data_IF_703263407522
#
_entry.id   IF_703263407522
#
_cell.length_a   1.000
_cell.length_b   1.000
_cell.length_c   1.000
_cell.angle_alpha   90.00
_cell.angle_beta   90.00
_cell.angle_gamma   90.00
#
_symmetry.space_group_name_H-M   'P 1'
#
loop_
_entity.id
_entity.type
_entity.pdbx_description
1 polymer ?
#
# COMPACT_ATOMS: atom_id res chain seq x y z
N UNK A 1 -17.89 0.27 1.96
CA UNK A 1 -17.17 0.70 0.81
C UNK A 1 -15.73 1.27 1.38
N UNK A 2 -14.63 0.90 0.95
CA UNK A 2 -13.47 1.10 1.48
C UNK A 2 -13.19 3.15 1.25
N UNK A 3 -12.40 3.42 2.07
CA UNK A 3 -12.05 4.85 1.38
C UNK A 3 -10.47 4.48 1.42
N UNK A 4 -9.83 4.76 0.49
CA UNK A 4 -8.40 5.39 0.16
C UNK A 4 -8.22 6.54 0.43
N UNK A 5 -7.18 6.73 0.96
CA UNK A 5 -7.01 8.30 1.39
C UNK A 5 -5.38 8.05 0.89
N UNK A 6 -5.07 9.02 -0.33
CA UNK A 6 -3.58 9.31 -0.08
C UNK A 6 -2.78 9.74 0.92
N UNK A 7 -1.76 9.15 1.38
CA UNK A 7 -0.84 9.20 2.57
C UNK A 7 0.48 9.37 2.22
N UNK A 8 1.22 10.29 2.24
CA UNK A 8 3.00 10.14 1.67
C UNK A 8 3.51 11.42 1.52
N UNK A 9 4.28 11.47 0.35
CA UNK A 9 4.67 13.05 -0.26
C UNK A 9 3.57 13.44 -0.81
N UNK A 10 4.12 14.71 -1.28
CA UNK A 10 2.79 15.57 -1.76
C UNK A 10 3.79 16.05 -2.69
N UNK A 11 3.41 16.44 -4.25
CA UNK A 11 3.94 16.70 -5.31
C UNK A 11 3.56 18.03 -5.23
N UNK A 12 3.02 18.62 -4.52
CA UNK A 12 1.96 20.25 -4.59
C UNK A 12 2.65 20.78 -4.08
N UNK A 13 3.91 22.22 -4.34
CA UNK A 13 4.08 22.66 -3.11
C UNK A 13 3.58 23.56 -2.43
N UNK A 14 1.82 23.70 -2.33
CA UNK A 14 1.20 24.12 -1.20
C UNK A 14 0.66 22.74 -0.33
N UNK A 15 0.86 21.98 -0.73
CA UNK A 15 0.25 21.07 0.09
C UNK A 15 0.94 20.99 1.44
N UNK A 16 0.24 20.46 2.25
CA UNK A 16 1.02 20.46 3.91
C UNK A 16 1.22 19.08 4.04
N UNK A 17 2.37 18.80 4.42
CA UNK A 17 2.64 16.91 4.76
C UNK A 17 1.39 16.50 5.44
N UNK A 18 1.42 17.58 6.60
CA UNK A 18 1.13 16.92 7.94
C UNK A 18 -0.63 16.27 7.47
N UNK A 19 -1.39 17.05 6.25
CA UNK A 19 -2.33 16.38 5.98
C UNK A 19 -2.36 14.60 5.10
N UNK A 20 -1.03 15.06 5.02
CA UNK A 20 -0.57 13.45 3.92
C UNK A 20 -0.23 12.04 4.95
N UNK A 21 -0.01 12.78 6.12
CA UNK A 21 0.74 11.86 7.00
C UNK A 21 0.07 10.84 7.69
N UNK A 22 0.18 9.37 7.75
CA UNK A 22 -0.61 8.37 7.85
C UNK A 22 -1.45 8.50 9.66
N UNK A 23 -0.86 9.29 10.33
CA UNK A 23 -1.32 9.53 11.87
C UNK A 23 -2.56 10.05 11.45
N UNK A 24 -3.21 11.13 9.93
CA UNK A 24 -4.37 11.37 10.19
C UNK A 24 -5.77 10.46 9.68
N UNK A 25 -5.11 8.89 8.93
CA UNK A 25 -6.11 7.82 8.61
C UNK A 25 -6.01 7.25 9.93
N UNK A 26 -5.39 7.59 11.17
CA UNK A 26 -5.16 6.93 12.41
C UNK A 26 -7.03 7.69 13.29
N UNK A 27 -6.74 8.96 13.06
CA UNK A 27 -7.43 9.49 13.35
C UNK A 27 -9.00 9.50 13.07
N UNK A 28 -9.22 9.26 11.85
CA UNK A 28 -10.15 8.72 11.27
C UNK A 28 -11.18 7.27 11.21
N UNK A 29 -9.69 6.34 11.29
CA UNK A 29 -10.07 5.20 11.78
C UNK A 29 -10.86 4.98 12.96
N UNK A 30 -10.11 5.13 14.16
CA UNK A 30 -10.99 5.56 15.52
C UNK A 30 -12.63 6.15 15.44
N UNK A 31 -12.44 7.36 14.68
CA UNK A 31 -13.63 8.20 14.54
C UNK A 31 -14.99 7.57 14.39
N UNK A 32 -14.29 6.55 13.49
CA UNK A 32 -15.21 5.73 12.38
C UNK A 32 -14.83 4.31 12.35
N UNK A 33 -15.05 3.23 13.37
CA UNK A 33 -14.49 2.24 13.63
C UNK A 33 -14.84 1.24 12.31
N UNK A 34 -16.32 1.12 12.02
CA UNK A 34 -17.38 0.48 10.63
C UNK A 34 -16.73 0.75 9.10
N UNK A 35 -15.79 1.84 9.29
CA UNK A 35 -15.54 2.17 7.89
C UNK A 35 -14.27 1.72 7.68
N UNK A 36 -13.76 0.90 6.72
CA UNK A 36 -12.43 0.65 6.38
C UNK A 36 -11.29 1.92 5.61
N UNK A 37 -10.20 1.88 5.97
CA UNK A 37 -9.15 2.77 5.23
C UNK A 37 -8.54 2.35 4.98
N UNK A 38 -8.13 2.72 3.83
CA UNK A 38 -6.58 2.39 2.70
C UNK A 38 -5.85 3.51 3.06
N UNK A 39 -4.56 3.17 3.83
CA UNK A 39 -3.56 4.11 3.68
C UNK A 39 -2.97 3.82 2.16
N UNK A 40 -2.79 4.65 1.11
CA UNK A 40 -2.06 4.88 -0.03
C UNK A 40 -1.26 5.20 -0.32
N UNK A 41 0.31 4.59 -1.42
CA UNK A 41 1.61 4.22 -1.33
C UNK A 41 2.36 4.07 0.24
N UNK A 42 1.59 3.23 0.85
CA UNK A 42 2.45 2.64 2.00
C UNK A 42 2.75 4.04 3.42
N UNK A 43 2.06 5.20 2.78
CA UNK A 43 2.44 6.24 3.80
C UNK A 43 4.01 6.52 3.42
N UNK A 44 4.81 6.53 2.55
CA UNK A 44 5.72 6.48 1.98
C UNK A 44 6.17 8.05 2.08
N UNK A 45 7.41 8.31 2.97
CA UNK A 45 8.35 8.00 3.46
C UNK A 45 8.16 7.41 5.51
N UNK A 46 6.75 8.00 5.24
CA UNK A 46 6.58 7.33 6.69
C UNK A 46 5.67 6.01 7.06
N UNK A 47 6.68 5.05 6.70
CA UNK A 47 6.67 3.81 6.63
C UNK A 47 6.27 2.93 7.99
N UNK A 48 7.25 3.53 8.94
CA UNK A 48 6.58 3.04 10.48
C UNK A 48 5.35 3.36 10.89
N UNK A 49 5.10 4.68 10.46
CA UNK A 49 3.59 5.15 11.10
C UNK A 49 2.90 4.99 9.68
N UNK A 50 2.34 4.61 9.55
CA UNK A 50 1.88 3.69 8.75
C UNK A 50 1.83 2.19 9.19
N UNK A 51 2.68 1.51 9.21
CA UNK A 51 2.86 0.12 9.65
C UNK A 51 1.90 0.20 11.07
N UNK A 52 2.10 1.26 12.12
CA UNK A 52 1.57 1.04 13.09
C UNK A 52 -0.11 1.16 13.22
N UNK A 53 0.11 2.16 12.53
CA UNK A 53 -1.02 2.89 12.17
C UNK A 53 -2.74 1.56 12.19
N UNK A 54 -1.68 0.90 10.83
CA UNK A 54 -2.65 -0.64 10.03
C UNK A 54 -2.52 -1.29 11.24
N UNK A 55 -1.42 -1.71 12.14
CA UNK A 55 -1.44 -2.40 13.11
C UNK A 55 -2.16 -2.20 14.51
N UNK A 56 -2.53 -1.13 14.83
CA UNK A 56 -3.54 -0.31 15.67
C UNK A 56 -4.63 -0.64 15.65
N UNK A 57 -5.11 -0.48 14.32
CA UNK A 57 -6.52 -0.22 13.61
C UNK A 57 -6.97 -1.38 13.09
N UNK A 58 -7.87 -1.96 13.21
CA UNK A 58 -8.44 -3.04 12.57
C UNK A 58 -9.14 -2.61 11.65
N UNK A 59 -9.67 -1.70 11.49
CA UNK A 59 -10.45 -0.95 10.23
C UNK A 59 -9.39 -0.38 9.35
N UNK A 60 -8.23 -0.58 9.08
CA UNK A 60 -6.64 -0.65 8.22
C UNK A 60 -6.08 -1.18 7.64
N UNK A 61 -6.01 -0.82 6.36
CA UNK A 61 -5.26 -1.32 5.59
C UNK A 61 -4.38 -0.43 4.89
N UNK A 62 -3.42 -1.07 4.08
CA UNK A 62 -2.45 -0.47 3.36
C UNK A 62 -2.11 -1.49 1.75
N UNK A 63 -2.08 -0.07 0.73
CA UNK A 63 -1.41 -0.41 -0.43
C UNK A 63 -0.24 0.06 -0.49
N UNK A 64 0.11 -0.76 -1.88
CA UNK A 64 1.60 -0.45 -1.98
C UNK A 64 1.91 0.22 -3.34
N UNK A 65 1.29 0.85 -3.51
CA UNK A 65 1.03 1.90 -4.97
C UNK A 65 1.92 3.26 -5.28
N UNK A 66 2.73 3.05 -6.19
CA UNK A 66 3.68 4.60 -6.49
C UNK A 66 5.04 5.25 -5.50
N UNK A 67 5.02 4.06 -5.10
CA UNK A 67 6.55 3.87 -4.01
C UNK A 67 7.59 4.08 -4.96
N UNK A 68 8.15 3.91 -6.08
CA UNK A 68 9.30 4.14 -7.10
C UNK A 68 8.27 3.69 -8.36
N UNK A 69 7.95 5.62 -8.81
CA UNK A 69 8.01 5.90 -10.23
C UNK A 69 8.94 5.59 -11.12
N UNK A 70 8.33 5.78 -12.91
CA UNK A 70 8.86 5.59 -14.14
C UNK A 70 9.22 4.24 -14.50
N UNK A 71 10.41 3.99 -14.65
CA UNK A 71 11.10 2.67 -15.39
C UNK A 71 12.57 3.12 -14.51
N UNK A 72 13.09 2.63 -13.75
CA UNK A 72 14.12 2.40 -12.88
C UNK A 72 13.96 1.08 -13.44
N UNK A 73 15.96 1.02 -13.76
CA UNK A 73 16.74 -0.06 -14.34
C UNK A 73 17.03 -0.98 -12.69
N UNK A 74 16.31 -2.36 -12.71
CA UNK A 74 16.57 -3.37 -11.67
C UNK A 74 17.27 -3.30 -10.87
N UNK A 75 18.88 -3.58 -11.42
CA UNK A 75 20.00 -3.51 -10.69
C UNK A 75 20.12 -2.18 -9.94
N UNK A 76 19.75 -1.35 -11.02
CA UNK A 76 20.54 0.32 -10.22
C UNK A 76 18.95 0.54 -8.84
N UNK A 77 17.64 -0.12 -8.99
CA UNK A 77 16.86 0.00 -8.01
C UNK A 77 17.30 -1.01 -6.79
N UNK A 78 18.54 -1.97 -6.80
CA UNK A 78 18.27 -2.73 -5.74
C UNK A 78 19.75 -1.81 -5.13
N UNK A 79 19.91 -1.70 -6.14
CA UNK A 79 21.92 -0.92 -5.27
C UNK A 79 22.00 0.30 -5.14
N UNK A 80 20.93 1.41 -5.24
CA UNK A 80 20.51 3.08 -5.24
C UNK A 80 19.70 2.86 -4.07
N UNK A 81 18.63 2.21 -4.18
CA UNK A 81 17.24 2.15 -3.10
C UNK A 81 17.33 0.63 -2.37
N UNK A 82 18.19 0.29 -2.27
CA UNK A 82 18.49 -0.69 -0.82
C UNK A 82 18.22 -0.30 0.65
N UNK A 83 18.40 0.50 0.76
CA UNK A 83 18.12 0.95 2.05
C UNK A 83 16.52 1.68 2.29
N UNK A 84 15.51 1.92 1.53
CA UNK A 84 14.08 2.09 0.82
C UNK A 84 13.58 0.73 0.73
N UNK A 85 13.90 -0.20 -0.03
CA UNK A 85 13.50 -1.19 -0.45
C UNK A 85 13.39 -1.99 1.26
N UNK A 86 14.38 -1.83 2.17
CA UNK A 86 14.68 -2.43 3.13
C UNK A 86 13.99 -2.02 4.12
N UNK A 87 14.05 -0.69 4.15
CA UNK A 87 12.73 0.04 5.20
C UNK A 87 11.48 -0.73 4.94
N UNK A 88 11.18 -0.57 4.04
CA UNK A 88 9.63 -0.97 3.82
C UNK A 88 9.13 -2.61 4.00
N UNK A 89 10.45 -3.40 3.67
CA UNK A 89 10.37 -4.73 4.31
C UNK A 89 10.13 -5.13 5.32
N UNK A 90 11.02 -4.07 6.26
CA UNK A 90 10.90 -4.19 7.98
C UNK A 90 9.76 -3.55 8.33
N UNK A 91 8.87 -3.04 7.92
CA UNK A 91 7.91 -2.31 8.63
C UNK A 91 6.64 -3.50 8.32
N UNK A 92 6.79 -3.89 6.63
CA UNK A 92 5.82 -5.18 6.13
C UNK A 92 5.65 -5.85 7.39
N UNK A 93 7.16 -6.50 8.02
CA UNK A 93 7.08 -7.35 8.83
C UNK A 93 7.51 -7.21 10.07
N UNK A 94 6.84 -5.55 10.39
CA UNK A 94 6.63 -5.20 11.85
C UNK A 94 5.02 -5.57 11.66
N UNK A 95 4.23 -4.89 10.92
CA UNK A 95 2.52 -5.24 10.56
C UNK A 95 2.65 -6.66 11.04
N UNK A 96 3.21 -7.41 9.99
CA UNK A 96 3.01 -8.96 10.53
C UNK A 96 1.72 -9.40 9.96
N UNK A 97 0.94 -8.95 9.60
CA UNK A 97 -0.58 -9.33 9.16
C UNK A 97 -0.71 -8.52 7.22
N UNK A 98 0.24 -9.83 6.31
CA UNK A 98 0.00 -9.20 5.09
C UNK A 98 -1.58 -9.31 4.05
N UNK A 99 -3.09 -10.06 5.55
CA UNK A 99 -4.19 -9.87 4.92
C UNK A 99 -4.54 -8.15 4.65
N UNK A 100 -3.77 -7.32 5.30
CA UNK A 100 -3.98 -5.83 5.36
C UNK A 100 -3.07 -5.14 4.20
N UNK A 101 -2.26 -5.69 3.46
CA UNK A 101 -1.61 -4.77 2.09
C UNK A 101 -1.87 -5.61 1.21
N UNK A 102 -1.99 -4.57 0.05
CA UNK A 102 -2.76 -4.79 -1.10
C UNK A 102 -1.33 -4.63 -1.96
N UNK A 103 -1.20 -4.98 -3.32
CA UNK A 103 -0.77 -4.46 -4.39
C UNK A 103 -1.48 -3.25 -4.85
N UNK A 104 -0.61 -2.04 -4.96
CA UNK A 104 -1.46 -1.17 -6.44
C UNK A 104 0.12 -0.56 -7.24
N UNK A 105 -0.61 -0.03 -8.02
CA UNK A 105 0.30 0.16 -8.94
C UNK A 105 1.04 1.94 -8.97
N UNK A 106 -0.51 2.19 -8.66
CA UNK A 106 -0.55 3.99 -9.13
C UNK A 106 -0.06 4.78 -10.45
N UNK A 107 -0.71 3.40 -11.59
CA UNK A 107 -0.55 4.08 -13.23
C UNK A 107 -1.13 5.18 -13.35
N UNK A 108 -1.08 6.09 -14.43
CA UNK A 108 0.10 5.46 -15.44
C UNK A 108 1.39 6.15 -14.79
N UNK A 109 1.65 6.58 -13.49
CA UNK A 109 3.20 6.89 -13.17
C UNK A 109 4.33 5.52 -12.81
N UNK A 110 3.49 4.63 -12.89
CA UNK A 110 4.67 3.18 -12.83
C UNK A 110 5.38 2.62 -14.38
N UNK A 111 6.02 1.87 -14.35
CA UNK A 111 6.23 0.50 -15.49
C UNK A 111 5.21 -0.50 -14.46
N UNK A 112 4.52 -1.33 -15.30
CA UNK A 112 3.44 -2.21 -14.63
C UNK A 112 4.56 -3.26 -14.14
N UNK A 113 5.04 -4.04 -14.91
CA UNK A 113 6.16 -5.17 -15.19
C UNK A 113 6.91 -5.06 -14.26
N UNK A 114 8.02 -4.21 -14.14
CA UNK A 114 8.82 -4.00 -13.26
C UNK A 114 8.64 -3.63 -12.02
N UNK A 115 7.34 -2.88 -11.51
CA UNK A 115 6.64 -2.61 -10.45
C UNK A 115 6.31 -3.86 -9.70
N UNK A 116 5.60 -4.58 -10.76
CA UNK A 116 5.19 -6.23 -10.11
C UNK A 116 6.40 -6.91 -9.47
N UNK A 117 7.59 -6.78 -9.93
CA UNK A 117 9.02 -7.48 -10.00
C UNK A 117 9.42 -6.57 -8.18
N UNK A 118 9.29 -5.42 -8.51
CA UNK A 118 9.81 -4.65 -7.99
C UNK A 118 9.07 -5.55 -5.96
N UNK A 119 7.63 -5.32 -5.93
CA UNK A 119 6.87 -5.59 -4.96
C UNK A 119 6.59 -6.86 -4.72
N UNK A 120 7.31 -8.10 -5.73
CA UNK A 120 7.38 -9.65 -5.16
C UNK A 120 8.71 -9.87 -4.67
N UNK A 121 9.57 -8.73 -4.90
CA UNK A 121 11.34 -8.81 -3.80
C UNK A 121 10.50 -8.58 -2.50
N UNK A 122 10.33 -7.97 -2.02
CA UNK A 122 9.94 -7.05 -0.75
C UNK A 122 8.91 -7.96 0.27
N UNK A 123 8.01 -8.32 -1.00
CA UNK A 123 6.70 -9.24 -0.17
C UNK A 123 7.08 -10.42 -0.11
N UNK A 124 6.91 -11.38 0.96
CA UNK A 124 7.61 -13.05 0.87
C UNK A 124 6.17 -13.68 -0.19
N UNK A 125 7.14 -14.99 -0.41
CA UNK A 125 6.35 -15.70 -1.86
C UNK A 125 5.46 -16.06 -1.28
N UNK A 126 5.20 -16.58 0.19
CA UNK A 126 3.73 -17.23 0.50
C UNK A 126 2.85 -16.16 0.52
N UNK A 127 2.89 -14.78 0.27
CA UNK A 127 1.94 -13.85 0.76
C UNK A 127 1.36 -13.31 -0.67
N UNK A 128 2.05 -13.39 -1.69
CA UNK A 128 1.80 -12.87 -3.12
C UNK A 128 0.71 -13.39 -3.63
N UNK A 129 -0.25 -14.45 -3.88
CA UNK A 129 -1.47 -14.28 -4.12
C UNK A 129 -2.69 -13.51 -2.95
N UNK A 130 -2.34 -13.06 -1.73
CA UNK A 130 -2.85 -12.42 -1.04
C UNK A 130 -2.85 -11.38 -1.38
N UNK A 131 -1.92 -10.75 -1.03
CA UNK A 131 -1.34 -9.11 -1.68
C UNK A 131 -1.68 -8.70 -3.06
N UNK A 132 -1.25 -9.71 -4.15
CA UNK A 132 -1.35 -8.97 -5.69
C UNK A 132 -2.75 -9.21 -5.70
N UNK A 133 -3.89 -10.12 -5.05
CA UNK A 133 -4.75 -9.98 -5.24
C UNK A 133 -6.04 -10.62 -4.62
N UNK A 134 -6.24 -11.35 -3.94
CA UNK A 134 -7.01 -12.24 -2.55
C UNK A 134 -7.62 -10.87 -1.69
N UNK A 135 -6.87 -10.06 -1.21
CA UNK A 135 -7.04 -8.77 -0.57
C UNK A 135 -7.59 -7.66 -0.77
N UNK A 136 -7.69 -7.57 -2.30
CA UNK A 136 -8.03 -6.53 -2.86
C UNK A 136 -9.33 -6.97 -3.26
N UNK A 137 -9.51 -8.02 -3.59
CA UNK A 137 -11.06 -8.87 -3.77
C UNK A 137 -12.01 -8.62 -2.57
N UNK A 138 -11.35 -9.28 -1.57
CA UNK A 138 -11.87 -8.89 0.22
C UNK A 138 -12.13 -7.77 0.43
N UNK A 139 -11.60 -6.48 0.76
CA UNK A 139 -11.61 -5.64 0.65
C UNK A 139 -12.19 -4.38 0.07
N UNK A 140 -12.15 -4.92 -1.08
CA UNK A 140 -13.10 -4.04 -1.98
C UNK A 140 -14.29 -4.59 -2.91
N UNK A 141 -15.15 -5.47 -1.56
CA UNK A 141 -16.29 -6.67 -1.91
C UNK A 141 -16.93 -6.19 -3.62
N UNK A 142 -17.38 -5.14 -3.66
CA UNK A 142 -17.83 -5.10 -4.99
C UNK A 142 -17.18 -5.25 -6.36
N UNK A 143 -15.72 -5.40 -6.30
CA UNK A 143 -14.81 -6.15 -7.03
C UNK A 143 -15.43 -7.88 -7.40
N UNK A 144 -15.19 -8.58 -6.17
CA UNK A 144 -15.64 -10.28 -5.87
C UNK A 144 -17.20 -10.31 -6.64
N UNK A 145 -18.16 -9.40 -6.53
CA UNK A 145 -19.57 -9.60 -7.16
C UNK A 145 -19.73 -9.08 -8.74
N UNK A 146 -18.22 -8.56 -9.11
CA UNK A 146 -18.27 -7.83 -10.62
C UNK A 146 -17.50 -9.19 -11.40
N UNK A 147 -16.43 -9.71 -10.55
CA UNK A 147 -15.88 -11.16 -11.20
C UNK A 147 -16.88 -12.59 -11.01
N UNK A 148 -17.60 -12.42 -10.05
CA UNK A 148 -18.50 -13.62 -10.47
C UNK A 148 -19.24 -13.53 -11.68
N UNK A 149 -19.88 -12.23 -12.31
CA UNK A 149 -20.79 -11.72 -13.08
C UNK A 149 -20.11 -12.00 -14.88
N UNK A 150 -18.61 -11.96 -14.38
CA UNK A 150 -18.06 -12.44 -16.09
C UNK A 150 -16.98 -13.56 -15.88
N UNK A 151 -17.31 -14.28 -15.16
CA UNK A 151 -16.91 -15.61 -15.19
C UNK A 151 -17.55 -16.88 -15.26
N UNK A 152 -19.25 -16.58 -15.69
CA UNK A 152 -20.64 -17.31 -15.84
C UNK A 152 -20.60 -17.58 -17.81
#
# INVERSE_FOLDING_TARGET
>A
MPIAIHTGDTAWPSGLLKYSHPLTVDEAAVAFPDVTFVIAHCGCPWFADAAEVACKNANVCIDLSGLVEGNPKPLMLLERQRGFLRQLHTWLNYLGNYEKIMYGSDWPLVNIPLYIWMISHVVPECYHEDVFYNNAVRIYSKIGKLLEKCGG
#
